data_IF_004104069790
#
_entry.id   IF_004104069790
#
_cell.length_a   1.000
_cell.length_b   1.000
_cell.length_c   1.000
_cell.angle_alpha   90.00
_cell.angle_beta   90.00
_cell.angle_gamma   90.00
#
_symmetry.space_group_name_H-M   'P 1'
#
loop_
_entity.id
_entity.type
_entity.pdbx_description
1 polymer ?
#
# COMPACT_ATOMS: atom_id res chain seq x y z
N UNK A 1 28.65 4.65 -60.02
CA UNK A 1 27.56 3.83 -59.94
C UNK A 1 27.67 3.16 -58.39
N UNK A 2 28.99 2.63 -58.26
CA UNK A 2 29.01 2.74 -56.76
C UNK A 2 29.36 3.71 -55.66
N UNK A 3 29.37 4.75 -55.92
CA UNK A 3 29.65 6.12 -55.44
C UNK A 3 28.10 7.12 -55.26
N UNK A 4 27.10 6.49 -56.27
CA UNK A 4 25.64 7.03 -56.07
C UNK A 4 25.47 6.09 -55.32
N UNK A 5 25.47 4.53 -55.03
CA UNK A 5 24.57 3.57 -54.43
C UNK A 5 25.09 3.91 -52.69
N UNK A 6 26.60 4.26 -52.69
CA UNK A 6 27.07 4.77 -51.11
C UNK A 6 25.94 5.85 -50.85
N UNK A 7 25.83 6.72 -51.61
CA UNK A 7 25.09 8.01 -50.85
C UNK A 7 23.66 8.04 -50.77
N UNK A 8 23.30 7.22 -51.21
CA UNK A 8 21.85 6.57 -51.27
C UNK A 8 21.74 5.57 -49.99
N UNK A 9 22.59 4.99 -49.92
CA UNK A 9 22.63 3.69 -48.62
C UNK A 9 22.94 5.06 -47.53
N UNK A 10 23.91 5.70 -47.41
CA UNK A 10 24.21 7.04 -46.19
C UNK A 10 22.71 7.38 -45.67
N UNK A 11 22.35 8.24 -47.09
CA UNK A 11 20.82 9.07 -46.62
C UNK A 11 19.23 8.22 -46.29
N UNK A 12 19.57 6.71 -46.65
CA UNK A 12 18.79 6.18 -45.73
C UNK A 12 19.26 5.70 -44.89
N UNK A 13 19.59 5.52 -44.50
CA UNK A 13 20.61 5.31 -42.68
C UNK A 13 20.14 6.65 -41.99
N UNK A 14 20.74 7.55 -42.55
CA UNK A 14 20.39 8.85 -41.73
C UNK A 14 19.20 9.19 -41.23
N UNK A 15 18.24 8.81 -42.14
CA UNK A 15 16.83 8.98 -42.08
C UNK A 15 16.18 8.07 -40.81
N UNK A 16 17.00 7.14 -41.24
CA UNK A 16 16.07 5.66 -40.21
C UNK A 16 16.52 6.16 -39.22
N UNK A 17 17.87 6.94 -38.86
CA UNK A 17 18.20 7.27 -37.13
C UNK A 17 17.05 8.50 -36.93
N UNK A 18 16.67 9.25 -37.77
CA UNK A 18 15.97 10.39 -37.67
C UNK A 18 14.61 10.14 -36.80
N UNK A 19 13.92 8.68 -37.18
CA UNK A 19 12.86 8.08 -37.05
C UNK A 19 12.81 7.66 -36.24
N UNK A 20 14.04 6.92 -35.59
CA UNK A 20 14.01 6.07 -33.93
C UNK A 20 14.14 7.52 -32.76
N UNK A 21 14.88 8.68 -33.17
CA UNK A 21 15.10 9.83 -32.29
C UNK A 21 13.57 11.19 -31.98
N UNK A 22 12.81 10.65 -32.57
CA UNK A 22 11.92 11.59 -32.30
C UNK A 22 10.54 11.15 -31.53
N UNK A 23 10.83 9.53 -31.15
CA UNK A 23 10.13 8.80 -29.70
C UNK A 23 10.23 9.54 -28.60
N UNK A 24 10.10 11.29 -28.71
CA UNK A 24 9.39 11.93 -27.22
C UNK A 24 8.07 11.53 -27.50
N UNK A 25 8.28 10.45 -26.83
CA UNK A 25 6.46 10.04 -26.38
C UNK A 25 6.35 11.79 -25.52
N UNK A 26 5.11 12.00 -26.04
CA UNK A 26 4.58 13.14 -25.47
C UNK A 26 4.61 12.40 -23.94
N UNK A 27 4.93 12.57 -22.84
CA UNK A 27 4.54 12.06 -21.77
C UNK A 27 3.36 13.01 -21.26
N UNK A 28 1.98 12.19 -21.57
CA UNK A 28 0.60 12.21 -21.44
C UNK A 28 1.08 12.98 -19.96
N UNK A 29 0.36 13.90 -19.70
CA UNK A 29 0.36 14.21 -18.55
C UNK A 29 -0.71 13.29 -17.40
N UNK A 30 -0.24 12.24 -17.08
CA UNK A 30 -0.90 10.90 -16.46
C UNK A 30 -1.84 11.52 -14.95
N UNK A 31 -2.42 12.33 -15.23
CA UNK A 31 -3.42 12.56 -14.05
C UNK A 31 -4.09 12.03 -13.42
N UNK A 32 -3.88 10.72 -13.84
CA UNK A 32 -5.07 9.51 -13.28
C UNK A 32 -3.98 9.02 -11.83
N UNK A 33 -4.93 8.64 -10.79
CA UNK A 33 -3.90 8.36 -9.38
C UNK A 33 -4.71 6.61 -9.01
N UNK A 34 -4.09 5.94 -8.97
CA UNK A 34 -5.29 4.72 -8.60
C UNK A 34 -4.65 3.74 -7.77
N UNK A 35 -5.68 4.07 -6.14
CA UNK A 35 -4.99 3.88 -4.99
C UNK A 35 -5.63 2.64 -4.79
N UNK A 36 -5.17 1.67 -4.19
CA UNK A 36 -5.65 0.34 -3.28
C UNK A 36 -6.01 0.97 -1.94
N UNK A 37 -7.10 0.36 -1.67
CA UNK A 37 -7.79 0.88 -0.56
C UNK A 37 -8.63 0.18 0.45
N UNK A 38 -8.38 -0.47 1.87
CA UNK A 38 -9.33 -0.95 2.49
C UNK A 38 -11.36 -0.77 2.41
N UNK A 39 -11.90 -1.30 2.59
CA UNK A 39 -13.40 -0.49 2.45
C UNK A 39 -13.53 0.81 3.03
N UNK A 40 -13.32 0.64 4.69
CA UNK A 40 -13.36 1.53 5.69
C UNK A 40 -12.45 1.39 6.73
N UNK A 41 -12.00 2.78 7.39
CA UNK A 41 -12.24 4.00 6.59
C UNK A 41 -11.88 4.60 5.56
N UNK A 42 -10.74 3.68 4.92
CA UNK A 42 -9.69 4.25 3.84
C UNK A 42 -10.30 4.78 2.56
N UNK A 43 -11.31 3.99 2.00
CA UNK A 43 -12.00 4.27 1.21
C UNK A 43 -12.57 5.16 1.04
N UNK A 44 -13.19 5.06 2.44
CA UNK A 44 -14.17 6.55 2.22
C UNK A 44 -13.50 7.63 2.56
N UNK A 45 -12.10 7.90 3.13
CA UNK A 45 -11.35 9.32 3.51
C UNK A 45 -10.94 9.68 1.93
N UNK A 46 -10.33 8.62 1.08
CA UNK A 46 -10.36 8.80 -0.49
C UNK A 46 -11.71 9.27 -1.55
N UNK A 47 -12.63 8.97 -0.60
CA UNK A 47 -13.79 9.49 -1.50
C UNK A 47 -14.44 10.87 -1.43
N UNK A 48 -13.90 11.34 -0.15
CA UNK A 48 -13.93 12.40 0.09
C UNK A 48 -12.90 14.17 0.01
N UNK A 49 -11.84 12.67 -0.69
CA UNK A 49 -10.14 13.64 -1.37
C UNK A 49 -10.25 13.34 -2.63
N UNK A 50 -11.10 12.58 -3.21
CA UNK A 50 -11.34 12.70 -4.86
C UNK A 50 -11.90 14.30 -4.93
N UNK A 51 -12.59 14.89 -4.92
CA UNK A 51 -12.93 16.15 -5.12
C UNK A 51 -11.76 17.31 -5.37
N UNK A 52 -11.06 16.96 -3.99
CA UNK A 52 -10.14 17.83 -3.77
C UNK A 52 -9.21 17.62 -5.17
N UNK A 53 -8.91 16.33 -5.06
CA UNK A 53 -7.90 16.05 -6.28
C UNK A 53 -8.42 16.45 -7.67
N UNK A 54 -9.62 16.22 -7.95
CA UNK A 54 -10.23 17.11 -9.53
C UNK A 54 -10.00 18.43 -9.49
N UNK A 55 -10.32 19.34 -8.66
CA UNK A 55 -9.86 20.66 -8.65
C UNK A 55 -8.40 20.79 -8.70
N UNK A 56 -7.89 20.03 -8.49
CA UNK A 56 -6.51 19.77 -9.10
C UNK A 56 -5.92 19.74 -10.31
N UNK A 57 -6.49 18.80 -11.00
CA UNK A 57 -6.50 18.47 -11.98
C UNK A 57 -6.26 17.06 -12.12
N UNK A 58 -6.16 16.15 -10.56
CA UNK A 58 -5.99 14.90 -10.72
C UNK A 58 -7.40 14.10 -10.66
N UNK A 59 -7.60 12.82 -11.15
CA UNK A 59 -8.53 11.64 -11.49
C UNK A 59 -8.37 10.72 -10.63
N UNK A 60 -9.04 10.40 -9.18
CA UNK A 60 -8.17 9.45 -8.38
C UNK A 60 -9.09 7.92 -8.47
N UNK A 61 -8.77 7.09 -9.18
CA UNK A 61 -9.60 5.80 -9.16
C UNK A 61 -9.34 4.87 -8.03
N UNK A 62 -10.48 4.74 -7.21
CA UNK A 62 -10.40 4.13 -5.70
C UNK A 62 -10.52 2.56 -6.32
N UNK A 63 -9.45 1.55 -5.89
CA UNK A 63 -9.58 0.60 -5.41
C UNK A 63 -9.93 -0.54 -4.48
N UNK A 64 -10.89 -0.46 -4.13
CA UNK A 64 -11.22 -1.38 -2.84
C UNK A 64 -10.72 -2.66 -2.77
N UNK A 65 -10.20 -3.26 -1.75
CA UNK A 65 -9.27 -4.68 -1.54
C UNK A 65 -9.67 -4.67 -0.25
N UNK A 66 -10.13 -6.15 0.39
CA UNK A 66 -10.45 -6.57 1.08
C UNK A 66 -9.38 -7.69 1.86
N UNK A 67 -8.30 -7.47 2.02
CA UNK A 67 -6.89 -7.81 2.71
C UNK A 67 -6.14 -7.38 2.42
N UNK A 68 -4.61 -7.64 3.56
CA UNK A 68 -4.20 -7.07 3.68
C UNK A 68 -2.59 -7.20 2.94
N UNK A 69 -2.96 -8.46 2.51
CA UNK A 69 -1.40 -8.77 1.19
C UNK A 69 -1.94 -8.82 -0.62
N UNK A 70 -2.88 -8.53 -0.62
CA UNK A 70 -2.41 -8.40 -1.94
C UNK A 70 -2.33 -6.55 -2.28
N UNK A 71 -2.37 -5.36 -1.36
CA UNK A 71 -2.40 -4.40 -1.90
C UNK A 71 -0.60 -3.86 -2.15
N UNK A 72 0.14 -4.34 -1.12
CA UNK A 72 1.79 -4.25 -1.40
C UNK A 72 2.13 -4.93 -2.62
N UNK A 73 1.52 -6.04 -2.61
CA UNK A 73 1.97 -6.97 -3.53
C UNK A 73 1.49 -6.21 -5.34
N UNK A 74 0.09 -5.79 -5.35
CA UNK A 74 0.08 -4.56 -6.68
C UNK A 74 0.79 -3.51 -6.52
N UNK A 75 1.38 -2.76 -5.52
CA UNK A 75 1.80 -1.54 -5.81
C UNK A 75 2.91 -1.91 -5.91
N UNK A 76 4.03 -2.85 -5.38
CA UNK A 76 5.45 -3.05 -6.04
C UNK A 76 5.30 -3.60 -7.27
N UNK A 77 3.95 -4.49 -7.99
CA UNK A 77 4.27 -4.60 -9.38
C UNK A 77 3.80 -3.22 -10.46
N UNK A 78 3.78 -2.76 -9.76
CA UNK A 78 3.33 -1.25 -10.42
C UNK A 78 1.88 -0.93 -10.80
N UNK A 79 1.03 -2.05 -10.56
CA UNK A 79 -0.50 -2.47 -10.65
C UNK A 79 -1.43 -1.12 -9.99
N UNK A 80 -0.81 -0.67 -9.07
CA UNK A 80 -1.26 0.86 -8.30
C UNK A 80 -0.34 1.93 -8.49
N UNK A 81 -0.70 3.09 -8.21
CA UNK A 81 0.01 4.04 -7.93
C UNK A 81 0.70 4.11 -6.51
N UNK A 82 -0.25 3.80 -5.64
CA UNK A 82 -0.23 4.32 -4.41
C UNK A 82 -1.03 2.85 -3.63
N UNK A 83 -0.87 2.93 -2.39
CA UNK A 83 -1.88 2.31 -1.28
C UNK A 83 -2.63 2.61 -0.04
N UNK A 84 -3.48 2.80 0.66
CA UNK A 84 -3.61 3.35 1.68
C UNK A 84 -4.59 2.60 2.60
N UNK A 85 -3.88 1.75 3.64
CA UNK A 85 -4.28 0.20 4.39
C UNK A 85 -4.00 0.07 5.38
N UNK A 86 -2.47 0.41 5.42
CA UNK A 86 -1.11 -0.06 6.69
C UNK A 86 -0.61 0.99 7.35
N UNK A 87 -0.05 0.67 8.06
CA UNK A 87 0.59 1.21 9.58
C UNK A 87 2.21 1.08 8.98
N UNK A 88 3.13 1.89 9.80
CA UNK A 88 4.36 1.92 9.63
C UNK A 88 5.06 0.51 9.88
N UNK A 89 4.79 0.15 11.25
CA UNK A 89 5.41 -1.55 11.47
C UNK A 89 4.75 -2.72 10.40
N UNK A 90 3.71 -2.55 9.42
CA UNK A 90 3.48 -3.97 9.09
C UNK A 90 4.23 -3.26 7.62
N UNK A 91 4.47 -2.30 7.18
CA UNK A 91 5.02 -1.97 6.10
C UNK A 91 6.36 -2.35 6.16
N UNK A 92 7.50 -1.96 7.57
CA UNK A 92 8.79 -2.34 7.48
C UNK A 92 8.71 -4.18 7.83
N UNK A 93 7.87 -4.76 8.42
CA UNK A 93 7.71 -6.18 8.25
C UNK A 93 7.81 -6.36 6.87
N UNK A 94 6.58 -6.20 5.99
CA UNK A 94 6.64 -6.49 4.54
C UNK A 94 7.52 -6.40 3.60
N UNK A 95 8.30 -5.20 4.13
CA UNK A 95 9.28 -5.17 3.34
C UNK A 95 10.86 -5.94 3.59
N UNK A 96 10.82 -6.36 4.63
CA UNK A 96 11.63 -7.07 5.16
C UNK A 96 11.38 -8.39 4.64
N UNK A 97 10.53 -9.18 5.00
CA UNK A 97 10.33 -10.50 4.78
C UNK A 97 10.03 -10.52 3.58
N UNK A 98 9.15 -9.96 2.42
CA UNK A 98 9.01 -9.79 0.97
C UNK A 98 10.20 -9.52 -0.42
N UNK A 99 10.37 -8.40 0.28
CA UNK A 99 11.28 -7.54 -0.43
C UNK A 99 11.37 -6.76 -1.29
N UNK A 100 9.61 -6.09 -0.70
CA UNK A 100 8.72 -5.02 -1.60
C UNK A 100 10.14 -3.62 -2.09
N UNK A 101 9.80 -2.99 -2.94
CA UNK A 101 10.44 -1.69 -3.34
C UNK A 101 9.76 -0.50 -2.87
N UNK A 102 8.70 -0.48 -1.66
CA UNK A 102 7.58 0.71 -1.58
C UNK A 102 7.97 1.15 -0.24
N UNK A 103 7.72 2.47 -0.35
CA UNK A 103 7.97 3.47 0.54
C UNK A 103 6.48 4.16 1.19
N UNK A 104 6.87 4.55 2.52
CA UNK A 104 5.31 5.41 3.07
C UNK A 104 5.39 6.92 2.38
N UNK A 105 4.71 7.20 1.74
CA UNK A 105 4.39 8.95 1.26
C UNK A 105 4.22 9.76 2.53
N UNK A 106 3.60 9.25 3.23
CA UNK A 106 2.82 10.08 4.80
C UNK A 106 2.16 9.57 5.35
N UNK A 107 2.50 9.55 6.85
CA UNK A 107 1.00 9.66 8.04
C UNK A 107 -0.64 10.29 7.82
N UNK A 108 -1.31 9.40 7.87
CA UNK A 108 -2.69 9.84 7.39
C UNK A 108 -3.72 10.47 8.87
N UNK A 109 -3.93 8.84 9.16
CA UNK A 109 -4.51 8.80 10.74
C UNK A 109 -4.06 7.53 11.13
N UNK A 110 -4.83 7.75 12.11
CA UNK A 110 -4.87 6.68 13.58
C UNK A 110 -6.09 6.06 13.80
N UNK A 111 -6.41 4.44 14.07
CA UNK A 111 -7.43 3.49 13.96
C UNK A 111 -6.93 2.88 15.56
N UNK A 112 -7.87 3.68 16.73
CA UNK A 112 -7.26 2.98 17.70
C UNK A 112 -8.16 1.72 17.75
N UNK A 113 -7.16 0.72 18.95
CA UNK A 113 -7.05 -0.57 18.81
C UNK A 113 -8.17 -0.66 20.34
N UNK A 114 -9.32 -2.08 20.23
CA UNK A 114 -9.92 -2.17 21.53
C UNK A 114 -10.10 -3.57 21.21
N UNK A 115 -10.47 -3.93 22.26
CA UNK A 115 -11.04 -5.47 22.55
C UNK A 115 -12.49 -5.88 23.00
N UNK A 116 -13.30 -6.04 21.92
CA UNK A 116 -14.93 -6.44 21.92
C UNK A 116 -15.07 -7.43 22.48
N UNK A 117 -16.55 -7.73 22.77
CA UNK A 117 -17.13 -9.19 23.15
C UNK A 117 -18.33 -8.76 23.11
N UNK A 118 -19.55 -10.24 22.95
CA UNK A 118 -20.44 -10.01 22.43
C UNK A 118 -21.38 -10.38 24.18
N UNK A 119 -20.26 -11.17 25.06
CA UNK A 119 -21.03 -11.59 26.27
C UNK A 119 -20.35 -10.78 27.88
N UNK A 120 -19.30 -10.32 27.17
CA UNK A 120 -18.08 -10.35 28.66
C UNK A 120 -18.37 -8.49 28.79
N UNK A 121 -18.18 -7.62 29.69
CA UNK A 121 -18.34 -6.14 29.56
C UNK A 121 -16.89 -5.22 29.87
N UNK A 122 -16.11 -6.27 30.49
CA UNK A 122 -14.73 -5.93 30.66
C UNK A 122 -14.25 -7.22 30.63
N UNK A 123 -12.31 -6.64 30.37
CA UNK A 123 -11.63 -7.66 30.42
C UNK A 123 -11.39 -8.62 31.52
N UNK A 124 -11.42 -7.91 32.87
CA UNK A 124 -11.18 -8.37 34.06
C UNK A 124 -12.61 -9.94 34.43
N UNK A 125 -13.76 -9.43 33.59
CA UNK A 125 -14.87 -10.64 33.59
C UNK A 125 -14.48 -11.77 33.03
N UNK A 126 -13.82 -12.15 31.77
CA UNK A 126 -13.29 -13.42 31.00
C UNK A 126 -13.37 -14.41 31.98
N UNK A 127 -13.64 -15.46 31.77
CA UNK A 127 -13.52 -16.91 32.31
C UNK A 127 -11.63 -16.87 32.38
N UNK A 128 -11.27 -17.96 32.73
CA UNK A 128 -10.30 -18.88 33.02
C UNK A 128 -10.37 -19.82 32.00
N UNK A 129 -9.47 -19.92 30.57
CA UNK A 129 -9.62 -20.39 29.69
C UNK A 129 -10.13 -19.91 28.39
N UNK A 130 -10.78 -18.37 29.00
CA UNK A 130 -11.23 -17.94 27.28
C UNK A 130 -10.61 -17.70 26.10
N UNK A 131 -11.77 -17.83 24.67
CA UNK A 131 -10.80 -18.30 23.75
C UNK A 131 -10.58 -16.78 23.62
N UNK A 132 -9.64 -16.02 22.60
CA UNK A 132 -9.77 -14.51 22.43
C UNK A 132 -9.06 -14.59 20.50
N UNK A 133 -10.00 -13.88 20.08
CA UNK A 133 -9.88 -14.13 18.34
C UNK A 133 -8.85 -12.78 18.05
N UNK A 134 -7.81 -12.90 17.68
CA UNK A 134 -6.93 -11.78 17.38
C UNK A 134 -6.26 -11.92 15.96
N UNK A 135 -5.69 -10.68 15.24
CA UNK A 135 -5.56 -10.51 13.88
C UNK A 135 -4.25 -11.73 13.95
N UNK A 136 -4.21 -12.29 12.47
CA UNK A 136 -3.13 -12.86 12.24
C UNK A 136 -1.37 -12.02 11.49
N UNK A 137 -1.38 -10.91 11.92
CA UNK A 137 -0.68 -9.96 11.68
C UNK A 137 0.67 -10.06 12.69
N UNK A 138 1.34 -10.68 12.01
CA UNK A 138 2.61 -10.62 13.28
C UNK A 138 3.05 -9.61 13.65
N UNK A 139 2.75 -8.34 12.98
CA UNK A 139 3.70 -6.78 13.74
C UNK A 139 2.40 -5.95 13.92
N UNK A 140 1.05 -6.85 14.75
CA UNK A 140 -0.12 -6.17 15.57
C UNK A 140 0.19 -7.27 17.14
N UNK A 141 0.81 -8.25 16.75
CA UNK A 141 0.49 -9.19 17.98
C UNK A 141 1.01 -8.92 19.57
N UNK A 142 2.09 -7.99 19.42
CA UNK A 142 2.58 -7.39 20.68
C UNK A 142 1.63 -6.18 21.16
N UNK A 143 0.96 -5.60 20.19
CA UNK A 143 0.03 -4.61 20.76
C UNK A 143 -1.85 -4.91 21.37
N UNK A 144 -1.66 -6.44 20.58
CA UNK A 144 -3.01 -7.37 21.42
C UNK A 144 -2.43 -7.78 22.97
N UNK A 145 -1.85 -8.35 22.75
CA UNK A 145 -1.41 -9.25 24.41
C UNK A 145 -0.98 -7.30 25.36
N UNK A 146 -0.48 -6.95 25.14
CA UNK A 146 -0.87 -5.80 25.79
C UNK A 146 -1.85 -5.44 26.53
N UNK A 147 -3.08 -5.46 25.75
CA UNK A 147 -4.33 -5.59 26.67
C UNK A 147 -4.32 -6.12 27.66
N UNK A 148 -4.02 -7.39 27.55
CA UNK A 148 -4.50 -8.88 28.84
C UNK A 148 -3.31 -8.82 29.72
N UNK A 149 -2.10 -8.30 28.79
CA UNK A 149 -1.24 -7.73 30.37
C UNK A 149 -1.26 -6.82 31.42
N UNK A 150 -2.16 -5.42 30.64
CA UNK A 150 -2.69 -4.42 31.40
C UNK A 150 -3.56 -4.97 32.31
N UNK A 151 -4.37 -5.75 31.93
CA UNK A 151 -5.64 -6.16 32.58
C UNK A 151 -5.24 -7.32 34.35
N UNK A 152 -4.23 -7.70 33.91
CA UNK A 152 -3.31 -8.45 34.55
C UNK A 152 -3.97 -9.78 34.41
N UNK A 153 -4.42 -10.28 33.16
CA UNK A 153 -4.85 -11.31 33.00
C UNK A 153 -3.70 -12.68 32.37
N UNK A 154 -2.82 -12.32 32.19
CA UNK A 154 -1.77 -12.72 31.51
C UNK A 154 -0.08 -12.29 31.82
N UNK A 155 1.05 -12.71 31.56
CA UNK A 155 2.27 -12.37 31.88
C UNK A 155 2.83 -12.71 30.84
N UNK A 156 3.72 -11.87 30.05
CA UNK A 156 4.76 -12.15 29.72
C UNK A 156 5.64 -12.45 29.87
N UNK A 157 6.85 -13.50 29.23
CA UNK A 157 8.16 -14.18 29.88
C UNK A 157 9.28 -13.23 29.39
N UNK A 158 10.25 -12.65 31.09
CA UNK A 158 11.09 -11.73 30.75
C UNK A 158 11.90 -12.04 29.67
N UNK A 159 12.44 -10.65 29.05
CA UNK A 159 12.97 -11.16 27.59
C UNK A 159 13.02 -11.14 26.65
N UNK A 160 11.36 -11.41 26.73
CA UNK A 160 10.80 -11.77 25.55
C UNK A 160 10.52 -9.59 25.01
N UNK A 161 11.05 -9.96 23.91
CA UNK A 161 11.11 -8.38 23.12
C UNK A 161 9.59 -8.26 21.98
#
# INVERSE_FOLDING_TARGET
MKRILSIIVILALAIGLAACGNKSAEKKDDKKIVVGASPAPHAEILEQAKPLLKDKGYDLEIKTINDYTTPNKLLDAGELDANFFQHTPYLDTEKKEKGYKIESAGDVHIEPMAVYSHKYKRLKDLPNGAEIFVSNNPAEQGRFLKFFVDAGLIKIKDGVK
#
